data_IF_241056438837
#
_entry.id   IF_241056438837
#
_cell.length_a   1.000
_cell.length_b   1.000
_cell.length_c   1.000
_cell.angle_alpha   90.00
_cell.angle_beta   90.00
_cell.angle_gamma   90.00
#
_symmetry.space_group_name_H-M   'P 1'
#
loop_
_entity.id
_entity.type
_entity.pdbx_description
1 polymer ?
#
# COMPACT_ATOMS: atom_id res chain seq x y z
N UNK A 1 11.94 -19.31 -3.53
CA UNK A 1 10.22 -18.37 -4.65
C UNK A 1 11.08 -17.08 -4.91
N UNK A 2 11.46 -16.68 -6.08
CA UNK A 2 11.12 -14.92 -6.69
C UNK A 2 9.64 -15.01 -7.15
N UNK A 3 9.52 -13.89 -6.90
CA UNK A 3 8.54 -13.32 -7.59
C UNK A 3 8.75 -11.77 -7.78
N UNK A 4 9.20 -11.81 -9.41
CA UNK A 4 9.01 -10.39 -9.65
C UNK A 4 9.11 -10.69 -10.95
N UNK A 5 8.31 -10.13 -11.96
CA UNK A 5 7.55 -8.76 -11.93
C UNK A 5 6.22 -8.59 -13.01
N UNK A 6 4.69 -8.24 -12.32
CA UNK A 6 3.82 -8.03 -13.26
C UNK A 6 2.60 -8.48 -12.60
N UNK A 7 2.93 -8.60 -11.45
CA UNK A 7 1.89 -9.47 -10.09
C UNK A 7 0.30 -8.97 -10.17
N UNK A 8 -0.54 -9.19 -10.87
CA UNK A 8 -1.82 -9.29 -10.20
C UNK A 8 -2.34 -9.18 -8.67
N UNK A 9 -3.12 -9.17 -8.34
CA UNK A 9 -3.54 -8.55 -7.06
C UNK A 9 -4.08 -10.34 -6.62
N UNK A 10 -3.68 -10.77 -5.91
CA UNK A 10 -3.96 -11.76 -4.85
C UNK A 10 -5.14 -11.60 -4.00
N UNK A 11 -5.97 -12.19 -3.56
CA UNK A 11 -7.77 -12.55 -2.85
C UNK A 11 -6.63 -12.38 -1.67
N UNK A 12 -5.24 -12.39 -1.16
CA UNK A 12 -4.78 -12.65 -0.01
C UNK A 12 -3.86 -11.07 0.21
N UNK A 13 -3.61 -10.39 -0.62
CA UNK A 13 -2.93 -8.87 -0.94
C UNK A 13 -3.84 -8.21 -0.90
N UNK A 14 -5.52 -8.49 -1.37
CA UNK A 14 -6.66 -7.86 -1.15
C UNK A 14 -7.06 -7.14 0.19
N UNK A 15 -7.11 -8.96 0.89
CA UNK A 15 -7.68 -9.17 2.29
C UNK A 15 -6.67 -8.22 3.23
N UNK A 16 -5.45 -8.71 3.00
CA UNK A 16 -4.46 -7.84 3.91
C UNK A 16 -4.31 -6.30 3.91
N UNK A 17 -4.51 -5.75 2.58
CA UNK A 17 -4.86 -4.43 2.72
C UNK A 17 -5.73 -3.32 2.79
N UNK A 18 -7.10 -4.66 2.76
CA UNK A 18 -8.57 -4.48 3.44
C UNK A 18 -8.25 -3.71 5.39
N UNK A 19 -7.80 -5.13 5.41
CA UNK A 19 -7.52 -5.37 7.09
C UNK A 19 -6.57 -3.88 7.52
N UNK A 20 -5.66 -3.81 6.79
CA UNK A 20 -4.09 -2.90 6.95
C UNK A 20 -5.25 -1.42 6.65
N UNK A 21 -6.14 -1.30 5.78
CA UNK A 21 -6.82 0.38 6.16
C UNK A 21 -7.72 0.30 7.03
N UNK A 22 -8.44 -0.76 7.67
CA UNK A 22 -9.13 -0.78 8.43
C UNK A 22 -8.16 -0.61 10.03
N UNK A 23 -7.37 -0.97 9.88
CA UNK A 23 -6.57 -0.49 11.26
C UNK A 23 -5.95 0.63 10.90
N UNK A 24 -6.08 1.69 10.24
CA UNK A 24 -5.97 2.99 10.05
C UNK A 24 -4.21 2.88 9.45
N UNK A 25 -3.78 1.83 8.84
CA UNK A 25 -2.52 2.00 7.81
C UNK A 25 -2.33 2.86 6.96
N UNK A 26 -1.24 3.56 6.80
CA UNK A 26 -1.23 4.39 5.66
C UNK A 26 -0.17 3.99 4.27
N UNK A 27 -0.96 4.29 3.40
CA UNK A 27 0.14 3.67 1.72
C UNK A 27 1.48 3.32 2.15
N UNK A 28 2.58 3.97 2.62
CA UNK A 28 3.64 3.72 2.98
C UNK A 28 4.07 2.20 3.63
N UNK A 29 3.10 2.37 5.11
CA UNK A 29 3.27 0.80 6.12
C UNK A 29 2.19 -0.25 5.15
N UNK A 30 1.25 -0.14 4.39
CA UNK A 30 0.45 -1.42 3.32
C UNK A 30 1.39 -1.60 2.58
N UNK A 31 1.95 -0.53 1.74
CA UNK A 31 3.29 -0.80 1.09
C UNK A 31 4.40 -1.72 1.26
N UNK A 32 5.04 -0.93 2.49
CA UNK A 32 6.09 -2.55 3.20
C UNK A 32 5.45 -3.36 3.67
N UNK A 33 4.42 -3.34 4.30
CA UNK A 33 3.56 -4.90 4.67
C UNK A 33 3.52 -6.05 3.48
N UNK A 34 3.17 -5.55 2.50
CA UNK A 34 2.49 -5.87 0.89
C UNK A 34 3.88 -6.59 0.00
N UNK A 35 4.90 -5.91 0.62
CA UNK A 35 6.17 -5.64 -0.26
C UNK A 35 5.75 -5.13 -1.99
N UNK A 36 4.98 -3.89 -1.87
CA UNK A 36 4.75 -3.32 -3.28
C UNK A 36 5.33 -2.24 -3.09
N UNK A 37 5.05 -1.24 -4.00
CA UNK A 37 4.96 0.33 -4.50
C UNK A 37 3.63 0.71 -3.80
N UNK A 38 4.28 1.91 -3.26
CA UNK A 38 3.08 2.90 -2.63
C UNK A 38 1.94 3.45 -3.68
N UNK A 39 2.36 3.64 -5.19
CA UNK A 39 1.70 3.97 -6.16
C UNK A 39 0.28 2.32 -6.35
N UNK A 40 1.44 1.82 -6.71
CA UNK A 40 0.11 0.23 -6.92
C UNK A 40 -0.65 -0.08 -5.51
N UNK A 41 -0.09 0.35 -4.39
CA UNK A 41 -1.29 -0.04 -3.14
C UNK A 41 -2.15 1.37 -3.31
N UNK A 42 -2.04 2.81 -3.51
CA UNK A 42 -3.08 3.58 -3.50
C UNK A 42 -3.77 3.12 -5.35
N UNK A 43 -3.76 3.21 -6.21
CA UNK A 43 -4.27 2.60 -7.10
C UNK A 43 -5.46 1.59 -6.88
N UNK A 44 -4.56 0.35 -6.16
CA UNK A 44 -5.55 -0.54 -5.66
C UNK A 44 -6.38 -0.18 -4.55
N UNK A 45 -6.20 0.51 -3.61
CA UNK A 45 -6.70 1.06 -2.93
C UNK A 45 -8.29 1.46 -3.17
N UNK A 46 -8.21 2.91 -4.07
CA UNK A 46 -8.64 3.41 -5.12
C UNK A 46 -9.74 2.66 -5.84
N UNK A 47 -9.42 1.65 -6.40
CA UNK A 47 -10.02 0.34 -7.24
C UNK A 47 -11.02 -0.17 -6.26
N UNK A 48 -10.82 -0.86 -5.38
CA UNK A 48 -11.74 -1.55 -4.44
C UNK A 48 -12.09 -0.56 -3.65
N UNK A 49 -12.00 0.68 -3.30
CA UNK A 49 -13.07 1.79 -2.95
C UNK A 49 -12.24 1.74 -1.22
N UNK A 50 -11.26 1.48 -1.04
CA UNK A 50 -10.66 1.66 0.36
C UNK A 50 -9.76 2.79 0.71
N UNK A 51 -10.59 3.53 1.28
CA UNK A 51 -9.60 4.94 2.09
C UNK A 51 -8.79 4.07 2.83
N UNK A 52 -7.85 4.61 2.60
CA UNK A 52 -6.47 4.50 3.14
C UNK A 52 -6.05 6.06 3.70
N UNK A 53 -5.81 5.95 4.92
CA UNK A 53 -5.38 7.22 6.18
C UNK A 53 -4.17 7.62 5.23
N UNK A 54 -4.59 9.22 4.88
CA UNK A 54 -3.36 10.12 4.18
C UNK A 54 -2.66 10.79 4.90
N UNK A 55 -2.55 10.29 6.34
CA UNK A 55 -1.69 10.97 6.99
C UNK A 55 -0.51 10.34 7.35
N UNK A 56 0.21 10.72 6.42
CA UNK A 56 1.48 10.61 7.19
C UNK A 56 2.03 10.80 8.29
N UNK A 57 1.38 10.25 9.33
CA UNK A 57 2.14 10.20 10.69
C UNK A 57 3.25 10.95 11.16
N UNK A 58 3.33 12.41 11.30
CA UNK A 58 4.12 12.78 10.72
C UNK A 58 5.32 12.77 11.88
N UNK A 59 6.32 12.51 11.46
CA UNK A 59 7.62 12.14 12.27
C UNK A 59 9.19 12.20 11.72
N UNK A 60 9.31 13.13 10.70
CA UNK A 60 10.34 13.37 10.19
C UNK A 60 10.99 12.72 8.39
N UNK A 61 10.99 13.76 7.86
CA UNK A 61 11.83 13.58 6.35
C UNK A 61 11.21 13.70 5.09
N UNK A 62 11.19 14.29 4.16
CA UNK A 62 10.66 14.18 2.67
C UNK A 62 11.47 13.01 2.19
N UNK A 63 10.39 12.01 1.65
CA UNK A 63 10.57 11.10 0.59
C UNK A 63 9.94 11.43 -0.58
N UNK A 64 10.89 12.32 -1.43
CA UNK A 64 10.59 12.64 -2.87
C UNK A 64 10.26 11.47 -3.15
N UNK A 65 9.75 10.83 -4.41
CA UNK A 65 10.02 9.62 -5.34
C UNK A 65 10.71 10.23 -6.33
N UNK A 66 12.18 9.17 -6.34
CA UNK A 66 13.18 9.62 -7.46
C UNK A 66 12.48 8.62 -8.89
N UNK A 67 12.99 9.36 -9.87
CA UNK A 67 12.94 9.43 -11.16
C UNK A 67 13.46 8.64 -12.01
#
# INVERSE_FOLDING_TARGET
MGVSAGKRWTEEERRRLAALARRGASGPEAATALGRSIGAVHQKATELGIALARIYRSGGRRMTPKR
#
